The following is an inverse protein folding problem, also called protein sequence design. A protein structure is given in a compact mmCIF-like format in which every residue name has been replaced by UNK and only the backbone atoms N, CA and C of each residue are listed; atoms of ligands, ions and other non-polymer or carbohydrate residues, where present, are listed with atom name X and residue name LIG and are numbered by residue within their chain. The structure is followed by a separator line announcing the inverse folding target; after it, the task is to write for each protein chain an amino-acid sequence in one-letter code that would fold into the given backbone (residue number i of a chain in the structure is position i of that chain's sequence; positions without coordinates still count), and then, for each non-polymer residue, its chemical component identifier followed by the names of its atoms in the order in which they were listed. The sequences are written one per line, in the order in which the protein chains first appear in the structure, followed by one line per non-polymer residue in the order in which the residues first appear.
data_IF_659023972208
#
_entry.id   IF_659023972208
#
_cell.length_a   1.000
_cell.length_b   1.000
_cell.length_c   1.000
_cell.angle_alpha   90.00
_cell.angle_beta   90.00
_cell.angle_gamma   90.00
#
_symmetry.space_group_name_H-M   'P 1'
#
loop_
_entity.id
_entity.type
_entity.pdbx_description
1 polymer ?
#
# COMPACT_ATOMS: atom_id res chain seq x y z
N UNK A 1 9.46 8.01 23.84
CA UNK A 1 8.10 7.66 23.03
C UNK A 1 8.52 6.50 22.69
N UNK A 2 7.80 5.92 22.35
CA UNK A 2 7.67 4.13 21.40
C UNK A 2 6.43 3.93 20.59
N UNK A 3 7.54 3.11 19.75
CA UNK A 3 6.56 2.76 18.58
C UNK A 3 6.36 1.01 18.51
N UNK A 4 5.37 0.14 18.12
CA UNK A 4 5.36 -1.27 17.71
C UNK A 4 4.69 -0.81 16.55
N UNK A 5 4.96 -2.00 15.25
CA UNK A 5 4.33 -2.00 14.53
C UNK A 5 4.04 -3.83 13.88
N UNK A 6 2.42 -3.71 14.58
CA UNK A 6 1.76 -4.68 14.36
C UNK A 6 1.01 -4.93 13.20
N UNK A 7 1.78 -5.09 11.58
CA UNK A 7 1.06 -5.22 10.38
C UNK A 7 -0.51 -5.38 10.33
N UNK A 8 -1.12 -4.53 9.38
CA UNK A 8 -1.14 -3.20 9.25
C UNK A 8 -1.04 -2.26 10.11
N UNK A 9 -1.44 -2.25 11.55
CA UNK A 9 -1.27 -1.31 12.84
C UNK A 9 -0.27 -0.84 13.18
N UNK A 10 0.23 0.53 13.39
CA UNK A 10 0.88 1.32 14.51
C UNK A 10 0.96 1.44 15.61
N UNK A 11 1.17 0.94 16.65
CA UNK A 11 0.92 1.63 17.95
C UNK A 11 2.47 2.43 18.05
N UNK A 12 1.54 3.77 18.36
CA UNK A 12 2.68 4.58 19.04
C UNK A 12 1.92 5.38 20.82
N UNK A 13 3.14 5.68 21.01
CA UNK A 13 3.21 6.13 22.61
C UNK A 13 4.15 7.36 22.92
N UNK A 14 3.20 8.49 23.16
CA UNK A 14 3.96 9.73 23.95
C UNK A 14 3.57 9.88 25.12
N UNK A 15 4.77 9.93 25.94
CA UNK A 15 4.67 10.08 27.69
C UNK A 15 3.33 9.03 27.85
N UNK A 16 2.17 9.75 28.54
CA UNK A 16 0.85 9.12 29.08
C UNK A 16 0.06 8.96 27.62
N UNK A 17 0.00 9.69 26.82
CA UNK A 17 -0.69 9.16 25.53
C UNK A 17 0.03 7.91 24.37
N UNK A 18 -1.40 7.17 24.58
CA UNK A 18 -1.46 5.89 23.92
C UNK A 18 -2.45 5.50 22.68
N UNK A 19 -2.26 5.88 21.11
CA UNK A 19 -3.15 5.70 20.15
C UNK A 19 -2.29 4.62 19.39
N UNK A 20 -3.20 4.01 18.30
CA UNK A 20 -2.55 3.43 16.99
C UNK A 20 -3.50 4.16 15.72
N UNK A 21 -3.09 3.66 14.68
CA UNK A 21 -3.01 4.00 13.50
C UNK A 21 -2.77 2.61 12.74
N UNK A 22 -3.97 2.96 11.85
CA UNK A 22 -3.44 1.90 10.82
C UNK A 22 -3.24 2.30 9.36
N UNK A 23 -1.88 1.71 9.18
CA UNK A 23 -1.33 1.83 7.82
C UNK A 23 -0.77 0.39 7.03
N UNK A 24 -0.86 0.99 5.42
CA UNK A 24 -0.94 -0.13 4.84
C UNK A 24 0.67 0.13 3.93
N UNK A 25 1.43 -0.96 3.40
CA UNK A 25 2.45 -0.50 3.19
C UNK A 25 2.79 0.48 2.06
N UNK A 26 1.73 0.96 1.21
CA UNK A 26 1.86 1.76 0.50
C UNK A 26 1.75 2.94 1.22
N UNK A 27 0.91 3.46 2.25
CA UNK A 27 1.47 4.54 3.17
C UNK A 27 2.62 4.37 3.24
N UNK A 28 3.38 3.53 3.67
CA UNK A 28 4.63 3.49 4.43
C UNK A 28 5.67 4.29 3.00
N UNK A 29 5.88 3.73 2.18
CA UNK A 29 6.55 4.40 0.37
C UNK A 29 5.97 5.14 0.31
N UNK A 30 4.92 5.98 0.55
CA UNK A 30 4.21 7.55 0.26
C UNK A 30 5.13 8.46 1.46
N UNK A 31 5.29 7.92 2.29
CA UNK A 31 6.29 8.36 3.51
C UNK A 31 7.31 8.78 3.15
N UNK A 32 8.02 7.64 3.10
CA UNK A 32 9.49 7.83 2.17
C UNK A 32 9.63 8.43 1.15
N UNK A 33 9.22 8.24 -0.13
CA UNK A 33 9.29 9.28 -1.35
C UNK A 33 8.94 10.74 -0.17
N UNK A 34 7.78 11.13 0.49
CA UNK A 34 7.64 12.33 0.95
C UNK A 34 9.49 12.86 1.78
N UNK A 35 9.23 11.75 2.41
CA UNK A 35 10.53 12.30 3.94
C UNK A 35 11.83 12.24 2.58
N UNK A 36 12.43 11.39 1.67
CA UNK A 36 13.94 11.92 0.80
C UNK A 36 13.79 12.77 0.23
N UNK A 37 12.21 13.45 -0.56
CA UNK A 37 12.49 14.72 -0.78
C UNK A 37 12.71 16.12 -0.12
N UNK A 38 11.74 15.67 0.84
CA UNK A 38 12.73 17.08 1.99
C UNK A 38 14.03 16.49 2.88
N UNK A 39 14.81 15.79 2.80
CA UNK A 39 15.53 14.99 3.77
C UNK A 39 16.13 13.99 2.77
N UNK A 40 17.32 14.31 1.96
CA UNK A 40 18.42 13.27 0.96
C UNK A 40 18.83 12.17 1.71
N UNK A 41 19.39 11.95 2.96
CA UNK A 41 19.37 11.42 4.14
C UNK A 41 18.93 10.48 4.39
N UNK A 42 17.70 10.51 3.98
CA UNK A 42 16.51 9.00 4.25
C UNK A 42 16.83 8.14 2.86
N UNK A 43 17.25 8.07 2.49
CA UNK A 43 17.48 7.67 1.22
C UNK A 43 18.47 6.76 1.54
N UNK A 44 19.37 6.64 2.68
CA UNK A 44 20.46 5.59 3.05
C UNK A 44 19.37 5.08 3.77
N UNK A 45 18.29 5.18 3.99
CA UNK A 45 17.48 4.28 5.47
C UNK A 45 17.25 3.03 4.71
N UNK A 46 17.49 1.95 4.94
CA UNK A 46 16.73 0.17 4.71
C UNK A 46 15.36 0.25 4.46
N UNK A 47 14.71 0.49 3.48
CA UNK A 47 13.27 0.26 3.36
C UNK A 47 12.81 -0.84 2.04
N UNK A 48 11.81 -1.59 2.87
CA UNK A 48 11.39 -2.78 1.83
C UNK A 48 10.79 -2.70 0.73
N UNK A 49 11.81 -3.23 -0.34
CA UNK A 49 11.05 -3.06 -1.90
C UNK A 49 10.07 -3.74 -1.94
N UNK A 50 9.28 -3.18 -2.76
CA UNK A 50 7.52 -3.34 -3.43
C UNK A 50 8.14 -5.37 -4.33
N UNK A 51 8.09 -6.39 -3.65
CA UNK A 51 8.07 -7.41 -4.41
C UNK A 51 7.03 -7.95 -4.70
N UNK A 52 6.84 -8.24 -6.42
CA UNK A 52 5.54 -8.60 -7.42
C UNK A 52 5.05 -10.29 -6.77
N UNK A 53 6.02 -10.86 -6.45
CA UNK A 53 5.37 -12.18 -6.12
C UNK A 53 5.57 -12.62 -4.08
N UNK A 54 4.70 -13.35 -3.42
CA UNK A 54 5.20 -13.63 -1.97
C UNK A 54 4.54 -13.05 -1.06
N UNK A 55 3.44 -12.15 -1.56
CA UNK A 55 2.44 -11.15 -0.45
C UNK A 55 1.78 -11.93 0.39
N UNK A 56 1.76 -12.89 0.18
CA UNK A 56 1.00 -14.65 1.22
C UNK A 56 1.83 -15.23 2.21
N UNK A 57 3.62 -15.21 1.89
CA UNK A 57 4.55 -15.69 2.88
C UNK A 57 4.21 -15.19 4.10
N UNK A 58 3.70 -15.98 5.28
CA UNK A 58 4.07 -15.40 6.49
C UNK A 58 5.59 -14.83 6.95
N UNK A 59 6.70 -15.38 6.84
CA UNK A 59 8.03 -15.53 6.53
C UNK A 59 8.40 -13.95 6.40
N UNK A 60 7.85 -13.69 5.33
CA UNK A 60 8.05 -12.61 4.35
C UNK A 60 7.00 -11.62 4.83
N UNK A 61 6.07 -10.99 5.06
CA UNK A 61 5.08 -10.65 6.23
C UNK A 61 5.67 -10.13 7.34
N UNK A 62 6.12 -11.03 7.90
CA UNK A 62 6.90 -10.87 9.60
C UNK A 62 8.28 -9.73 9.30
N UNK A 63 9.15 -10.48 7.82
CA UNK A 63 10.55 -10.00 7.41
C UNK A 63 10.20 -8.51 7.39
N UNK A 64 8.95 -8.08 6.43
CA UNK A 64 9.08 -7.22 5.72
C UNK A 64 8.47 -5.88 7.26
N UNK A 65 7.50 -6.42 8.21
CA UNK A 65 6.91 -6.03 9.17
C UNK A 65 7.99 -5.44 9.88
N UNK A 66 9.55 -6.54 10.04
CA UNK A 66 10.78 -6.03 11.15
C UNK A 66 11.43 -4.79 10.62
N UNK A 67 11.28 -5.10 8.82
CA UNK A 67 12.02 -3.66 8.63
C UNK A 67 11.29 -2.41 8.37
N UNK A 68 9.86 -2.24 8.41
CA UNK A 68 9.34 -1.55 8.56
C UNK A 68 9.38 -0.59 9.88
N UNK A 69 9.39 -1.95 10.62
CA UNK A 69 9.55 -1.10 12.42
C UNK A 69 10.37 -0.63 12.50
N UNK A 70 11.93 -1.03 11.99
CA UNK A 70 13.34 -0.22 12.08
C UNK A 70 13.01 0.90 11.06
N UNK A 71 12.75 1.32 9.61
CA UNK A 71 12.36 1.97 9.18
C UNK A 71 11.95 3.26 10.05
N UNK A 72 11.02 3.17 10.73
CA UNK A 72 10.19 4.27 11.33
C UNK A 72 10.93 4.43 12.98
N UNK A 73 11.51 3.31 12.84
CA UNK A 73 12.49 4.00 14.27
C UNK A 73 13.76 5.20 13.82
N UNK A 74 13.91 4.67 12.63
CA UNK A 74 15.23 5.56 11.71
C UNK A 74 14.62 6.86 11.45
N UNK A 75 13.38 6.81 11.16
CA UNK A 75 12.56 8.59 10.64
C UNK A 75 12.59 8.69 12.07
N UNK A 76 11.98 8.18 13.44
CA UNK A 76 11.59 9.02 14.40
C UNK A 76 12.95 9.07 14.93
N UNK A 77 14.19 8.92 15.17
CA UNK A 77 15.29 9.57 15.68
C UNK A 77 15.62 10.25 14.69
N UNK A 78 15.67 10.64 13.64
CA UNK A 78 15.67 11.61 12.66
C UNK A 78 15.26 12.85 13.24
N UNK A 79 13.79 13.05 13.40
CA UNK A 79 12.84 13.85 13.66
C UNK A 79 13.02 14.26 14.94
N UNK A 80 14.05 13.74 16.02
CA UNK A 80 14.32 14.02 17.40
C UNK A 80 15.81 14.54 16.82
N UNK A 81 16.43 14.73 16.32
CA UNK A 81 17.59 14.80 15.75
C UNK A 81 17.68 16.13 15.50
N UNK A 82 16.57 16.75 14.11
CA UNK A 82 16.39 17.62 13.84
C UNK A 82 15.41 18.51 14.28
N UNK A 83 14.73 18.52 15.24
CA UNK A 83 13.99 19.08 16.02
C UNK A 83 13.78 19.30 16.71
N UNK A 84 14.65 20.18 18.06
CA UNK A 84 14.94 20.03 19.38
C UNK A 84 14.19 20.44 20.27
N UNK A 85 12.97 21.20 19.20
CA UNK A 85 11.65 21.91 20.18
C UNK A 85 10.22 20.58 20.06
N UNK A 86 10.77 19.60 19.40
CA UNK A 86 9.29 18.40 19.21
C UNK A 86 10.33 17.66 20.82
N UNK A 87 11.78 17.50 20.95
CA UNK A 87 12.00 16.65 22.22
C UNK A 87 11.92 17.55 22.98
N UNK A 88 11.90 18.86 23.44
CA UNK A 88 11.94 19.46 24.42
C UNK A 88 10.27 19.01 25.42
N UNK A 89 9.34 19.56 24.54
CA UNK A 89 7.91 18.84 24.74
C UNK A 89 7.56 18.10 23.97
N UNK A 90 7.44 16.70 24.12
CA UNK A 90 7.09 15.83 22.72
C UNK A 90 5.43 15.77 23.14
N UNK A 91 4.59 16.20 22.58
CA UNK A 91 3.00 16.24 22.21
C UNK A 91 2.65 15.56 21.25
N UNK A 92 1.76 14.45 21.54
CA UNK A 92 0.94 14.03 20.63
C UNK A 92 0.29 15.21 19.19
N UNK A 93 0.18 15.73 19.70
CA UNK A 93 -0.17 17.09 18.47
C UNK A 93 0.46 17.71 17.84
N UNK A 94 1.87 17.72 18.26
CA UNK A 94 2.60 18.16 17.52
C UNK A 94 3.70 16.88 16.98
N UNK A 95 3.08 15.71 17.15
CA UNK A 95 4.14 14.73 16.20
C UNK A 95 2.75 14.82 15.33
N UNK A 96 1.23 14.88 15.34
CA UNK A 96 1.14 14.64 14.24
C UNK A 96 0.76 15.91 13.35
N UNK A 97 0.97 16.85 13.71
CA UNK A 97 1.33 17.63 12.71
C UNK A 97 2.50 17.78 11.85
N UNK A 98 3.49 17.04 12.24
CA UNK A 98 4.61 17.39 11.82
C UNK A 98 4.77 15.78 10.77
N UNK A 99 4.32 15.34 11.49
CA UNK A 99 3.98 13.77 11.18
C UNK A 99 2.64 13.23 10.44
N UNK A 100 1.89 13.46 9.68
CA UNK A 100 0.63 13.24 9.00
C UNK A 100 0.50 11.73 9.25
N UNK A 101 1.08 10.95 9.02
CA UNK A 101 1.57 9.31 8.93
C UNK A 101 0.89 8.84 10.19
N UNK A 102 0.97 9.68 11.52
CA UNK A 102 0.76 9.29 12.74
C UNK A 102 -0.97 9.87 13.00
N UNK A 103 -1.60 10.13 12.48
CA UNK A 103 -3.26 10.73 12.16
C UNK A 103 -4.16 9.48 12.40
N UNK A 104 -4.61 8.98 13.44
CA UNK A 104 -6.14 8.27 13.34
C UNK A 104 -6.36 8.60 11.98
N UNK A 105 -6.76 8.08 10.80
CA UNK A 105 -7.92 8.02 10.39
C UNK A 105 -8.50 6.65 10.29
N UNK A 106 -9.86 7.13 10.47
CA UNK A 106 -10.44 5.84 10.53
C UNK A 106 -11.02 4.82 9.31
N UNK A 107 -10.71 4.40 9.32
CA UNK A 107 -10.74 3.30 8.05
C UNK A 107 -11.94 3.51 7.50
N UNK A 108 -12.23 4.28 6.69
CA UNK A 108 -13.60 3.74 5.91
C UNK A 108 -14.11 2.69 5.46
N UNK A 109 -14.42 1.96 6.22
CA UNK A 109 -14.91 0.14 5.36
C UNK A 109 -15.45 0.66 4.00
N UNK A 110 -14.39 0.59 3.23
CA UNK A 110 -14.93 -0.14 1.99
C UNK A 110 -15.22 -1.28 2.11
N UNK A 111 -16.67 -1.81 2.07
CA UNK A 111 -17.33 -2.83 1.70
C UNK A 111 -17.11 -2.07 0.15
N UNK A 112 -16.73 -2.68 -1.24
CA UNK A 112 -16.62 -3.07 -2.28
C UNK A 112 -17.50 -1.61 -2.82
N UNK A 113 -16.34 -1.33 -3.42
CA UNK A 113 -16.52 -0.27 -4.37
C UNK A 113 -15.10 -1.05 -5.50
N UNK A 114 -15.80 -2.26 -6.75
CA UNK A 114 -15.11 -2.18 -7.56
C UNK A 114 -14.28 -1.40 -8.38
N UNK A 115 -13.21 -0.90 -8.50
CA UNK A 115 -12.95 0.30 -9.52
C UNK A 115 -13.29 -0.34 -10.62
N UNK A 116 -13.45 0.27 -11.93
CA UNK A 116 -13.79 -0.01 -13.05
C UNK A 116 -12.51 -0.16 -14.06
N UNK A 117 -12.14 -1.14 -13.90
CA UNK A 117 -10.79 -1.05 -14.50
C UNK A 117 -10.98 -1.27 -16.19
N UNK A 118 -10.37 0.70 -16.77
CA UNK A 118 -9.97 0.57 -17.89
C UNK A 118 -9.32 -0.17 -19.15
N UNK A 119 -10.45 -0.53 -19.61
CA UNK A 119 -10.96 -1.46 -20.55
C UNK A 119 -9.87 -0.58 -21.89
N UNK A 120 -8.74 -0.71 -21.93
CA UNK A 120 -8.09 0.25 -23.25
C UNK A 120 -8.64 -0.52 -24.37
N UNK A 121 -9.78 0.68 -25.10
CA UNK A 121 -10.44 0.00 -26.43
C UNK A 121 -9.22 -0.02 -27.66
N UNK A 122 -8.71 -1.76 -27.77
CA UNK A 122 -8.31 -1.93 -29.06
C UNK A 122 -8.99 -1.82 -29.52
N UNK A 123 -9.55 -0.41 -30.50
CA UNK A 123 -10.69 -0.11 -31.30
C UNK A 123 -9.94 -0.87 -32.96
N UNK A 124 -9.88 -2.17 -32.86
CA UNK A 124 -9.65 -2.73 -34.44
C UNK A 124 -11.06 -2.60 -34.90
N UNK A 125 -11.20 -2.13 -36.46
CA UNK A 125 -12.70 -2.15 -36.70
C UNK A 125 -12.57 -3.71 -37.25
N UNK A 126 -13.69 -4.41 -37.06
CA UNK A 126 -14.00 -5.76 -37.87
C UNK A 126 -14.56 -4.91 -39.10
N UNK A 127 -14.17 -6.09 -40.11
CA UNK A 127 -14.65 -5.97 -41.53
C UNK A 127 -15.79 -6.84 -41.65
N UNK A 128 -17.35 -6.82 -41.72
CA UNK A 128 -18.03 -7.28 -42.48
C UNK A 128 -17.89 -8.63 -43.16
N UNK A 129 -19.45 -9.04 -42.27
CA UNK A 129 -19.92 -10.48 -42.71
C UNK A 129 -20.58 -10.10 -44.00
N UNK A 130 -20.99 -11.25 -44.57
CA UNK A 130 -21.58 -11.73 -45.91
C UNK A 130 -20.90 -12.37 -46.58
N UNK A 131 -21.82 -13.66 -47.24
CA UNK A 131 -23.00 -14.53 -47.06
C UNK A 131 -22.96 -15.84 -47.37
N UNK A 132 -23.42 -16.42 -47.20
CA UNK A 132 -24.76 -17.79 -47.69
C UNK A 132 -24.16 -19.08 -47.12
N UNK A 133 -25.66 -19.49 -46.86
CA UNK A 133 -26.07 -20.67 -47.53
C UNK A 133 -25.51 -22.02 -47.77
N UNK A 134 -26.17 -23.24 -47.00
CA UNK A 134 -26.46 -24.36 -47.39
C UNK A 134 -25.65 -25.25 -47.66
N UNK A 135 -25.70 -26.56 -47.39
CA UNK A 135 -26.64 -27.63 -47.50
C UNK A 135 -26.27 -28.97 -45.67
N UNK A 136 -27.83 -28.89 -45.01
CA UNK A 136 -27.77 -30.15 -44.38
C UNK A 136 -27.84 -31.43 -45.43
N UNK A 137 -26.39 -32.11 -44.93
CA UNK A 137 -27.10 -33.74 -45.63
C UNK A 137 -26.66 -34.74 -44.83
N UNK A 138 -28.08 -35.23 -44.04
CA UNK A 138 -28.69 -36.28 -43.70
C UNK A 138 -28.04 -37.41 -44.74
N UNK A 139 -27.60 -38.76 -44.32
CA UNK A 139 -27.73 -39.85 -44.87
C UNK A 139 -28.88 -40.57 -44.48
N UNK A 140 -29.98 -40.83 -45.27
CA UNK A 140 -30.56 -41.77 -44.73
C UNK A 140 -31.12 -42.38 -46.18
N UNK A 141 -30.52 -43.57 -46.79
CA UNK A 141 -31.69 -45.05 -47.14
C UNK A 141 -30.86 -46.08 -47.69
N UNK A 142 -31.05 -47.17 -47.78
CA UNK A 142 -30.79 -47.92 -48.61
C UNK A 142 -31.07 -49.54 -48.00
N UNK A 143 -32.00 -49.90 -47.76
CA UNK A 143 -33.07 -51.28 -47.63
C UNK A 143 -32.77 -52.06 -48.66
N UNK A 144 -32.10 -53.15 -48.70
CA UNK A 144 -32.03 -54.46 -49.78
C UNK A 144 -31.24 -55.86 -48.70
#
# INVERSE_FOLDING_TARGET
MKLCLSSPQVYIRILDNEWNVYRRYTEFRELHNHLRTQFPQVDTFSFPPKKAIGNKDAKFVEERRKQLQGYLRMVMNKLIQTLPEFTARPTKETLLSLLPFCLDTPQANDGGAKTPRSKTSSRFPRLGRSRNHETRTDPQSGDL
#
